data_IF_376553846411
#
_entry.id   IF_376553846411
#
_cell.length_a   1.000
_cell.length_b   1.000
_cell.length_c   1.000
_cell.angle_alpha   90.00
_cell.angle_beta   90.00
_cell.angle_gamma   90.00
#
_symmetry.space_group_name_H-M   'P 1'
#
loop_
_entity.id
_entity.type
_entity.pdbx_description
1 polymer ?
#
# COMPACT_ATOMS: atom_id res chain seq x y z
N UNK A 1 21.84 47.83 28.76
CA UNK A 1 20.48 47.40 28.59
C UNK A 1 20.11 47.64 27.18
N UNK A 2 20.89 48.21 25.95
CA UNK A 2 20.29 47.81 24.87
C UNK A 2 20.53 47.03 24.36
N UNK A 3 21.87 46.56 24.33
CA UNK A 3 22.75 45.12 24.18
C UNK A 3 22.07 43.95 24.29
N UNK A 4 21.20 43.59 25.34
CA UNK A 4 20.66 42.65 26.12
C UNK A 4 19.42 42.24 25.09
N UNK A 5 18.40 43.89 24.60
CA UNK A 5 17.38 43.56 23.97
C UNK A 5 17.70 43.45 23.10
N UNK A 6 18.67 43.51 22.11
CA UNK A 6 19.38 43.33 20.63
C UNK A 6 19.33 41.99 20.44
N UNK A 7 19.78 41.33 21.53
CA UNK A 7 19.96 39.87 21.79
C UNK A 7 18.99 38.92 21.87
N UNK A 8 18.18 39.16 22.62
CA UNK A 8 16.46 38.51 23.15
C UNK A 8 15.31 38.63 21.64
N UNK A 9 15.76 40.00 21.18
CA UNK A 9 14.77 40.40 19.91
C UNK A 9 15.31 39.61 18.64
N UNK A 10 16.90 39.26 18.41
CA UNK A 10 17.41 38.21 17.57
C UNK A 10 17.16 36.70 17.86
N UNK A 11 17.26 36.35 19.29
CA UNK A 11 16.68 35.17 19.64
C UNK A 11 15.35 34.72 19.82
N UNK A 12 14.20 36.10 19.48
CA UNK A 12 13.01 35.90 19.10
C UNK A 12 12.82 35.66 17.51
N UNK A 13 13.58 35.89 17.17
CA UNK A 13 13.54 35.96 15.38
C UNK A 13 13.50 34.51 15.10
N UNK A 14 15.09 34.12 15.49
CA UNK A 14 15.48 33.05 15.10
C UNK A 14 14.78 31.84 15.69
N UNK A 15 13.80 32.08 16.78
CA UNK A 15 13.13 31.20 17.33
C UNK A 15 11.83 31.00 16.92
N UNK A 16 11.07 32.35 16.15
CA UNK A 16 10.12 32.26 15.56
C UNK A 16 10.37 31.20 13.91
N UNK A 17 11.37 31.89 13.45
CA UNK A 17 12.31 31.50 12.31
C UNK A 17 11.88 29.45 12.36
N UNK A 18 12.71 29.09 13.32
CA UNK A 18 12.80 27.61 13.54
C UNK A 18 11.05 27.27 14.16
N UNK A 19 10.49 27.71 14.39
CA UNK A 19 9.17 27.20 14.58
C UNK A 19 8.62 27.20 13.09
N UNK A 20 8.04 27.85 12.36
CA UNK A 20 7.76 28.66 11.19
C UNK A 20 8.30 27.12 10.19
N UNK A 21 9.85 26.95 10.39
CA UNK A 21 10.40 25.60 9.65
C UNK A 21 9.99 24.55 9.96
N UNK A 22 9.66 23.96 11.00
CA UNK A 22 9.27 22.89 11.18
C UNK A 22 7.73 22.76 11.03
N UNK A 23 6.76 23.92 11.07
CA UNK A 23 5.47 24.04 10.88
C UNK A 23 5.27 23.38 9.31
N UNK A 24 6.18 24.46 8.62
CA UNK A 24 6.07 23.91 6.70
C UNK A 24 6.89 22.65 6.45
N UNK A 25 7.90 21.61 7.43
CA UNK A 25 7.96 20.82 7.12
C UNK A 25 6.89 19.62 7.38
N UNK A 26 6.40 19.84 8.71
CA UNK A 26 4.84 19.23 8.97
C UNK A 26 3.95 19.08 8.29
N UNK A 27 3.83 20.38 7.02
CA UNK A 27 2.61 20.52 6.09
C UNK A 27 3.14 19.31 4.90
N UNK A 28 4.30 19.52 4.70
CA UNK A 28 4.64 18.71 3.50
C UNK A 28 5.20 17.63 3.76
N UNK A 29 5.37 16.88 5.01
CA UNK A 29 4.86 15.15 5.09
C UNK A 29 3.64 14.92 5.28
N UNK A 30 2.89 15.67 5.31
CA UNK A 30 1.38 15.29 5.69
C UNK A 30 0.74 15.28 4.53
N UNK A 31 1.29 16.32 3.39
CA UNK A 31 1.19 16.43 1.97
C UNK A 31 1.07 14.95 1.42
N UNK A 32 2.86 14.72 1.71
CA UNK A 32 3.31 13.62 0.72
C UNK A 32 2.38 12.46 1.48
N UNK A 33 2.50 11.84 2.15
CA UNK A 33 1.49 10.82 2.60
C UNK A 33 0.23 10.93 2.48
N UNK A 34 -0.51 11.93 2.49
CA UNK A 34 -1.76 11.57 1.12
C UNK A 34 -1.41 11.51 0.19
N UNK A 35 -1.04 12.05 -0.58
CA UNK A 35 -0.02 11.29 -2.15
C UNK A 35 -0.31 10.00 -2.11
N UNK A 36 0.95 9.84 -1.04
CA UNK A 36 1.23 8.32 -1.54
C UNK A 36 -0.35 7.57 -0.86
N UNK A 37 -1.06 7.78 -0.02
CA UNK A 37 -2.09 7.47 0.50
C UNK A 37 -3.44 6.71 -0.66
N UNK A 38 -3.25 8.13 -1.65
CA UNK A 38 -4.40 8.23 -2.98
C UNK A 38 -3.34 7.30 -3.91
N UNK A 39 -1.95 6.99 -4.05
CA UNK A 39 -1.15 5.96 -4.76
C UNK A 39 -1.24 4.35 -4.60
N UNK A 40 -1.41 4.28 -3.19
CA UNK A 40 -1.48 3.09 -2.68
C UNK A 40 -2.59 1.85 -2.96
N UNK A 41 -3.60 1.81 -3.41
CA UNK A 41 -4.56 1.17 -4.04
C UNK A 41 -3.73 0.94 -5.43
N UNK A 42 -3.76 2.18 -6.21
CA UNK A 42 -2.90 1.53 -7.67
C UNK A 42 -1.65 0.34 -7.08
N UNK A 43 -0.74 1.22 -6.57
CA UNK A 43 0.62 0.45 -6.40
C UNK A 43 0.48 -1.41 -5.99
N UNK A 44 -0.98 -1.01 -5.19
CA UNK A 44 -0.95 -2.76 -4.44
C UNK A 44 -1.82 -3.26 -5.54
N UNK A 45 -2.42 -2.82 -6.50
CA UNK A 45 -3.01 -3.56 -7.49
C UNK A 45 -2.26 -3.85 -8.70
N UNK A 46 -0.92 -3.41 -8.54
CA UNK A 46 0.00 -3.77 -9.71
C UNK A 46 0.78 -4.79 -9.07
N UNK A 47 1.02 -4.42 -7.75
CA UNK A 47 2.46 -5.50 -6.69
C UNK A 47 1.67 -6.68 -6.64
N UNK A 48 0.45 -6.70 -6.49
CA UNK A 48 -1.00 -8.11 -5.92
C UNK A 48 -1.22 -8.36 -6.74
N UNK A 49 -1.53 -8.33 -7.92
CA UNK A 49 -2.29 -9.08 -9.00
C UNK A 49 -1.35 -9.24 -10.45
N UNK A 50 -0.60 -7.49 -10.47
CA UNK A 50 0.26 -7.78 -12.08
C UNK A 50 1.72 -8.12 -11.99
N UNK A 51 1.76 -7.77 -11.11
CA UNK A 51 3.63 -8.55 -11.23
C UNK A 51 3.71 -9.89 -10.73
N UNK A 52 2.98 -10.64 -10.08
CA UNK A 52 2.97 -12.06 -9.90
C UNK A 52 2.71 -12.68 -10.93
N UNK A 53 1.93 -12.68 -12.19
CA UNK A 53 1.46 -12.82 -13.26
C UNK A 53 2.28 -12.56 -14.09
N UNK A 54 2.31 -11.58 -14.23
CA UNK A 54 3.68 -11.15 -15.74
C UNK A 54 4.97 -12.01 -15.13
N UNK A 55 5.40 -11.97 -14.00
CA UNK A 55 6.52 -12.57 -14.01
C UNK A 55 6.03 -14.08 -14.19
N UNK A 56 5.61 -14.67 -13.70
CA UNK A 56 5.74 -16.33 -14.10
C UNK A 56 4.84 -16.53 -15.62
N UNK A 57 4.11 -15.42 -16.45
CA UNK A 57 4.06 -15.44 -17.62
C UNK A 57 5.32 -15.31 -18.29
N UNK A 58 6.52 -14.27 -18.11
CA UNK A 58 7.37 -14.04 -18.75
C UNK A 58 8.84 -15.10 -18.65
N UNK A 59 8.81 -16.00 -17.41
CA UNK A 59 9.25 -17.08 -16.99
C UNK A 59 8.52 -18.08 -18.33
N UNK A 60 7.34 -18.22 -18.75
CA UNK A 60 7.32 -19.25 -19.68
C UNK A 60 7.48 -18.89 -21.23
N UNK A 61 7.34 -17.78 -21.43
CA UNK A 61 7.69 -16.91 -22.38
C UNK A 61 9.16 -17.26 -22.99
N UNK A 62 9.93 -17.46 -22.04
CA UNK A 62 11.57 -17.43 -22.06
C UNK A 62 12.27 -18.48 -22.00
N UNK A 63 11.08 -19.57 -21.56
CA UNK A 63 11.19 -21.24 -22.30
C UNK A 63 10.73 -21.86 -23.16
N UNK A 64 9.64 -21.08 -23.39
CA UNK A 64 8.68 -22.12 -24.69
C UNK A 64 9.33 -20.96 -26.09
N UNK A 65 10.25 -19.54 -25.78
CA UNK A 65 10.48 -19.04 -26.98
C UNK A 65 9.41 -19.02 -28.36
N UNK A 66 8.00 -18.63 -27.61
CA UNK A 66 7.29 -18.59 -29.03
C UNK A 66 7.83 -18.03 -30.58
N UNK A 67 6.80 -18.04 -31.13
CA UNK A 67 7.42 -17.51 -32.33
C UNK A 67 6.76 -16.11 -32.30
N UNK A 68 5.67 -15.81 -31.56
CA UNK A 68 4.81 -14.26 -31.06
C UNK A 68 5.08 -14.50 -29.28
N UNK A 69 5.91 -13.71 -28.68
CA UNK A 69 5.74 -13.64 -27.31
C UNK A 69 4.69 -12.67 -26.68
N UNK A 70 4.69 -11.86 -27.63
CA UNK A 70 3.97 -10.56 -27.10
C UNK A 70 1.93 -11.21 -27.34
N UNK A 71 1.95 -11.73 -27.89
CA UNK A 71 0.82 -12.58 -28.44
C UNK A 71 0.45 -13.73 -27.23
N UNK A 72 1.34 -14.26 -27.05
CA UNK A 72 1.64 -15.66 -25.98
C UNK A 72 1.22 -14.82 -24.48
N UNK A 73 2.12 -13.78 -24.71
CA UNK A 73 1.94 -13.40 -22.55
C UNK A 73 0.28 -12.30 -22.55
N UNK A 74 -0.12 -12.28 -23.82
CA UNK A 74 -1.41 -11.58 -23.78
C UNK A 74 -2.63 -12.93 -23.55
N UNK A 75 -2.50 -13.67 -24.22
CA UNK A 75 -3.24 -14.84 -23.77
C UNK A 75 -3.11 -15.74 -22.64
N UNK A 76 -2.11 -15.98 -22.38
CA UNK A 76 -1.94 -16.37 -21.03
C UNK A 76 -2.02 -15.65 -19.46
N UNK A 77 -2.10 -14.15 -20.04
CA UNK A 77 -2.26 -13.32 -19.08
C UNK A 77 -3.86 -12.95 -18.89
N UNK A 78 -4.59 -12.99 -20.12
CA UNK A 78 -6.32 -13.44 -19.86
C UNK A 78 -6.82 -14.81 -19.27
N UNK A 79 -6.13 -16.16 -19.48
CA UNK A 79 -6.86 -17.11 -18.99
C UNK A 79 -6.42 -16.97 -17.28
N UNK A 80 -4.57 -16.23 -16.81
CA UNK A 80 -4.82 -16.15 -15.51
C UNK A 80 -5.83 -15.26 -15.06
N UNK A 81 -6.19 -14.13 -15.29
CA UNK A 81 -6.94 -12.90 -14.80
C UNK A 81 -8.40 -13.52 -14.75
N UNK A 82 -9.05 -15.08 -15.71
CA UNK A 82 -10.33 -15.26 -15.25
C UNK A 82 -9.95 -16.15 -13.93
N UNK A 83 -8.85 -16.94 -13.64
CA UNK A 83 -8.58 -18.05 -12.30
C UNK A 83 -8.72 -16.94 -11.17
N UNK A 84 -7.67 -15.75 -11.50
CA UNK A 84 -8.02 -14.82 -10.23
C UNK A 84 -8.81 -13.97 -9.74
N UNK A 85 -9.68 -14.16 -10.73
CA UNK A 85 -11.21 -13.45 -10.47
C UNK A 85 -11.88 -14.63 -9.75
N UNK A 86 -12.12 -15.15 -10.01
CA UNK A 86 -12.59 -16.78 -9.41
C UNK A 86 -11.91 -16.98 -8.23
N UNK A 87 -11.08 -16.75 -8.10
CA UNK A 87 -10.05 -17.41 -6.58
C UNK A 87 -10.25 -16.11 -5.74
N UNK A 88 -10.35 -14.63 -5.93
CA UNK A 88 -10.53 -13.25 -5.54
C UNK A 88 -12.24 -13.39 -5.21
N UNK A 89 -12.95 -13.73 -6.00
CA UNK A 89 -14.30 -14.05 -5.73
C UNK A 89 -14.73 -15.27 -4.51
N UNK A 90 -13.65 -17.00 -4.65
CA UNK A 90 -13.92 -16.96 -3.16
C UNK A 90 -13.48 -16.83 -1.83
N UNK A 91 -12.51 -16.40 -2.30
CA UNK A 91 -11.51 -15.20 -1.01
C UNK A 91 -12.56 -14.11 -0.51
N UNK A 92 -13.16 -13.81 -0.88
CA UNK A 92 -14.23 -12.72 -0.88
C UNK A 92 -15.17 -13.33 -0.42
N UNK A 93 -16.10 -14.52 -0.48
CA UNK A 93 -17.25 -15.48 -0.04
C UNK A 93 -16.53 -15.84 1.06
N UNK A 94 -15.12 -16.49 1.61
CA UNK A 94 -14.92 -16.96 2.69
C UNK A 94 -14.58 -15.82 3.63
N UNK A 95 -13.83 -14.54 3.46
CA UNK A 95 -13.87 -13.36 4.65
C UNK A 95 -15.38 -13.37 4.89
N UNK A 96 -16.86 -13.46 4.75
CA UNK A 96 -17.68 -13.48 4.91
C UNK A 96 -18.35 -14.51 5.71
N UNK A 97 -17.64 -15.51 6.30
CA UNK A 97 -17.90 -16.94 6.73
C UNK A 97 -16.97 -17.08 8.28
N UNK A 98 -17.26 -15.92 9.26
CA UNK A 98 -16.77 -16.39 10.55
C UNK A 98 -17.51 -17.03 11.24
N UNK A 99 -17.54 -18.07 11.24
CA UNK A 99 -18.81 -18.99 12.33
C UNK A 99 -17.96 -18.80 13.48
N UNK A 100 -19.10 -18.61 13.92
CA UNK A 100 -19.50 -18.53 15.49
C UNK A 100 -19.66 -19.69 16.24
N UNK A 101 -18.25 -20.67 16.44
CA UNK A 101 -17.76 -21.93 16.83
C UNK A 101 -17.03 -22.30 17.87
N UNK A 102 -17.14 -21.34 18.65
CA UNK A 102 -16.82 -21.43 20.48
C UNK A 102 -17.51 -20.96 21.71
N UNK A 103 -18.98 -21.57 21.30
CA UNK A 103 -19.84 -21.53 22.57
C UNK A 103 -19.69 -23.00 23.02
N UNK A 104 -18.72 -22.98 24.14
CA UNK A 104 -18.30 -23.94 25.03
C UNK A 104 -19.78 -24.29 26.17
N UNK A 105 -20.03 -25.48 26.20
CA UNK A 105 -21.42 -25.31 27.08
C UNK A 105 -20.96 -25.86 28.12
N UNK A 106 -21.91 -24.92 29.46
CA UNK A 106 -21.05 -25.11 30.79
C UNK A 106 -20.20 -25.94 31.76
N UNK A 107 -19.71 -25.77 32.24
CA UNK A 107 -18.95 -26.54 33.54
C UNK A 107 -19.31 -26.10 34.36
N UNK A 108 -20.49 -27.03 35.29
CA UNK A 108 -21.15 -27.13 36.68
C UNK A 108 -20.14 -26.62 37.66
N UNK A 109 -20.32 -25.68 38.48
CA UNK A 109 -19.68 -25.72 39.66
C UNK A 109 -20.33 -26.60 40.94
N UNK A 110 -19.77 -27.37 41.39
CA UNK A 110 -20.00 -27.98 42.84
C UNK A 110 -18.88 -27.21 43.73
#
# INVERSE_FOLDING_TARGET
AAAVAAAAEEQRHRKARGEEQVRIDQIMKDELARLEKHSEPLRLYLTRLVVPALTSGLVEVCRDQPNDPAGYLAEYLAVYSEVSKERSAANAAAAGHVTPQDARPGSTGH
#
